data_IF_797443135451
#
_entry.id   IF_797443135451
#
_cell.length_a   1.000
_cell.length_b   1.000
_cell.length_c   1.000
_cell.angle_alpha   90.00
_cell.angle_beta   90.00
_cell.angle_gamma   90.00
#
_symmetry.space_group_name_H-M   'P 1'
#
loop_
_entity.id
_entity.type
_entity.pdbx_description
1 polymer ?
#
# COMPACT_ATOMS: atom_id res chain seq x y z
N UNK A 1 -62.48 33.87 57.69
CA UNK A 1 -60.98 32.91 57.80
C UNK A 1 -60.31 32.28 56.17
N UNK A 2 -59.77 33.28 56.12
CA UNK A 2 -59.07 32.90 54.50
C UNK A 2 -57.54 32.30 54.91
N UNK A 3 -57.58 30.87 53.93
CA UNK A 3 -56.51 30.33 53.89
C UNK A 3 -55.44 30.90 53.16
N UNK A 4 -54.94 30.80 53.50
CA UNK A 4 -53.81 31.23 52.19
C UNK A 4 -52.69 30.43 51.86
N UNK A 5 -53.20 29.50 50.41
CA UNK A 5 -52.53 28.76 50.18
C UNK A 5 -50.81 29.31 49.81
N UNK A 6 -49.65 29.03 50.24
CA UNK A 6 -48.53 29.39 49.46
C UNK A 6 -48.54 28.30 48.83
N UNK A 7 -47.71 28.49 47.56
CA UNK A 7 -47.84 27.86 46.25
C UNK A 7 -45.70 28.08 46.52
N UNK A 8 -45.24 27.14 46.87
CA UNK A 8 -43.30 27.13 46.85
C UNK A 8 -43.56 26.71 45.17
N UNK A 9 -42.82 27.12 44.82
CA UNK A 9 -42.01 27.50 43.46
C UNK A 9 -41.04 26.62 44.01
N UNK A 10 -40.74 25.49 43.44
CA UNK A 10 -39.68 24.64 43.29
C UNK A 10 -38.57 25.17 42.33
N UNK A 11 -37.57 25.94 42.73
CA UNK A 11 -36.51 26.43 42.20
C UNK A 11 -35.80 25.17 41.34
N UNK A 12 -35.84 24.87 40.07
CA UNK A 12 -35.26 24.38 38.82
C UNK A 12 -33.71 23.91 38.89
N UNK A 13 -33.34 23.87 39.82
CA UNK A 13 -31.26 23.96 40.23
C UNK A 13 -31.32 23.39 38.50
N UNK A 14 -30.66 24.12 37.79
CA UNK A 14 -29.75 24.25 36.48
C UNK A 14 -28.56 22.87 37.49
N UNK A 15 -28.42 22.09 36.18
CA UNK A 15 -27.21 21.42 36.74
C UNK A 15 -26.74 21.83 36.36
N UNK A 16 -25.31 21.98 37.54
CA UNK A 16 -23.76 23.07 37.52
C UNK A 16 -23.17 22.17 36.36
N UNK A 17 -23.07 23.18 35.45
CA UNK A 17 -22.03 23.01 34.23
C UNK A 17 -20.47 22.31 34.33
N UNK A 18 -19.78 21.68 34.28
CA UNK A 18 -18.43 21.29 34.88
C UNK A 18 -17.53 20.85 33.46
N UNK A 19 -16.37 22.13 33.58
CA UNK A 19 -15.68 21.97 32.19
C UNK A 19 -14.39 21.09 32.19
N UNK A 20 -14.02 20.50 31.39
CA UNK A 20 -12.78 19.92 31.51
C UNK A 20 -12.54 19.84 30.07
N UNK A 21 -11.04 18.88 29.63
CA UNK A 21 -10.33 18.59 28.80
C UNK A 21 -10.33 16.75 28.45
N UNK A 22 -10.47 16.49 27.16
CA UNK A 22 -10.52 15.25 26.99
C UNK A 22 -9.74 14.99 25.90
N UNK A 23 -8.62 14.05 25.88
CA UNK A 23 -7.23 13.84 24.73
C UNK A 23 -8.69 12.85 23.83
N UNK A 24 -7.72 13.20 22.71
CA UNK A 24 -8.65 12.77 21.30
C UNK A 24 -7.19 12.14 20.66
N UNK A 25 -7.18 10.96 19.33
CA UNK A 25 -6.01 11.28 18.34
C UNK A 25 -7.08 11.72 17.25
N UNK A 26 -6.50 12.53 16.65
CA UNK A 26 -7.46 12.99 15.50
C UNK A 26 -6.39 13.14 14.30
N UNK A 27 -6.62 12.38 13.31
CA UNK A 27 -6.22 11.90 12.28
C UNK A 27 -4.75 11.72 12.45
N UNK A 28 -4.34 10.86 13.67
CA UNK A 28 -3.05 9.95 13.82
C UNK A 28 -2.25 11.26 15.30
N UNK A 29 -2.65 12.23 15.29
CA UNK A 29 -2.53 13.39 16.00
C UNK A 29 -3.25 13.51 17.31
N UNK A 30 -2.19 13.40 18.32
CA UNK A 30 -3.30 13.76 20.08
C UNK A 30 -3.70 15.05 20.41
N UNK A 31 -4.88 15.40 20.49
CA UNK A 31 -5.65 16.68 20.38
C UNK A 31 -6.20 16.79 21.56
N UNK A 32 -6.11 17.64 23.25
CA UNK A 32 -6.90 17.85 23.70
C UNK A 32 -8.08 18.88 23.67
N UNK A 33 -9.22 18.06 23.84
CA UNK A 33 -10.52 18.47 23.33
C UNK A 33 -11.12 19.34 24.69
N UNK A 34 -11.59 20.50 24.12
CA UNK A 34 -12.40 21.33 25.82
C UNK A 34 -13.92 20.48 25.66
N UNK A 35 -14.13 20.20 26.71
CA UNK A 35 -15.47 19.39 26.85
C UNK A 35 -16.29 20.48 28.00
N UNK A 36 -17.48 20.13 28.48
CA UNK A 36 -18.85 20.19 29.70
C UNK A 36 -19.39 19.26 29.82
N UNK A 37 -19.63 18.84 31.18
CA UNK A 37 -20.09 17.60 31.51
C UNK A 37 -21.27 18.50 31.80
N UNK A 38 -22.89 18.42 31.25
CA UNK A 38 -23.92 18.72 31.52
C UNK A 38 -25.04 17.58 31.98
N UNK A 39 -25.58 17.60 33.00
CA UNK A 39 -26.76 16.32 33.22
C UNK A 39 -26.30 15.57 32.43
N UNK A 40 -25.26 14.57 32.89
CA UNK A 40 -24.64 13.32 32.90
C UNK A 40 -24.03 13.26 31.38
N UNK A 41 -24.11 14.36 30.08
CA UNK A 41 -23.90 14.20 29.06
C UNK A 41 -22.70 15.25 29.02
N UNK A 42 -21.81 14.44 27.89
CA UNK A 42 -19.93 14.89 28.36
C UNK A 42 -20.09 15.85 26.65
N UNK A 43 -20.35 17.63 26.04
CA UNK A 43 -20.47 17.92 24.83
C UNK A 43 -18.93 18.75 24.50
N UNK A 44 -18.21 19.14 23.51
CA UNK A 44 -17.63 19.12 22.68
C UNK A 44 -17.54 20.36 22.37
N UNK A 45 -15.99 21.35 22.17
CA UNK A 45 -16.23 22.71 21.63
C UNK A 45 -16.54 22.13 20.09
N UNK A 46 -17.75 23.08 19.84
CA UNK A 46 -17.98 22.82 18.29
C UNK A 46 -16.43 23.70 17.40
N UNK A 47 -16.31 25.02 17.38
CA UNK A 47 -15.16 25.29 16.99
C UNK A 47 -13.76 24.44 16.93
N UNK A 48 -13.68 24.09 18.07
CA UNK A 48 -12.52 23.54 17.99
C UNK A 48 -12.25 21.94 17.37
N UNK A 49 -13.46 21.48 17.51
CA UNK A 49 -13.71 19.92 16.83
C UNK A 49 -13.24 20.19 15.49
N UNK A 50 -14.32 21.00 14.70
CA UNK A 50 -14.88 21.36 13.89
C UNK A 50 -13.13 21.89 13.03
N UNK A 51 -12.34 23.15 13.96
CA UNK A 51 -10.92 23.21 13.21
C UNK A 51 -9.87 22.08 12.89
N UNK A 52 -10.11 21.53 13.91
CA UNK A 52 -9.23 19.90 14.24
C UNK A 52 -9.66 19.00 12.27
N UNK A 53 -11.00 19.23 12.73
CA UNK A 53 -11.40 18.05 11.39
C UNK A 53 -11.10 19.03 9.87
N UNK A 54 -10.51 19.90 10.08
CA UNK A 54 -10.32 21.15 8.80
C UNK A 54 -11.63 21.48 8.08
N UNK A 55 -12.80 21.40 8.57
CA UNK A 55 -14.05 22.02 8.44
C UNK A 55 -14.01 23.60 8.38
N UNK A 56 -14.58 24.31 7.54
CA UNK A 56 -15.14 25.75 7.43
C UNK A 56 -16.32 26.23 8.55
N UNK A 57 -16.29 26.84 9.43
CA UNK A 57 -17.28 27.66 10.23
C UNK A 57 -17.77 28.79 9.74
N UNK A 58 -18.99 28.68 9.33
CA UNK A 58 -19.40 30.37 9.13
C UNK A 58 -20.75 30.49 10.24
N UNK A 59 -20.88 31.51 11.31
CA UNK A 59 -21.27 31.93 11.84
C UNK A 59 -22.87 33.00 11.77
N UNK A 60 -23.64 32.61 11.91
CA UNK A 60 -24.77 33.67 11.72
C UNK A 60 -25.77 33.75 13.06
N UNK A 61 -26.34 34.33 12.68
CA UNK A 61 -27.33 34.67 14.19
C UNK A 61 -27.75 34.48 14.73
N UNK A 62 -28.47 32.68 14.11
CA UNK A 62 -28.85 31.95 14.83
C UNK A 62 -28.32 30.16 14.92
N UNK A 63 -27.06 30.81 14.56
CA UNK A 63 -26.53 28.94 14.80
C UNK A 63 -25.15 29.26 14.00
N UNK A 64 -24.90 27.95 13.28
CA UNK A 64 -23.28 27.88 12.35
C UNK A 64 -23.50 27.07 11.40
N UNK A 65 -23.24 27.02 10.04
CA UNK A 65 -22.89 26.40 8.91
C UNK A 65 -21.56 25.79 9.01
N UNK A 66 -21.37 24.58 8.77
CA UNK A 66 -20.04 23.83 8.48
C UNK A 66 -19.80 23.38 7.75
N UNK A 67 -19.07 23.25 7.12
CA UNK A 67 -18.98 22.61 5.47
C UNK A 67 -17.24 21.67 5.55
N UNK A 68 -17.00 20.19 5.69
CA UNK A 68 -16.03 19.55 5.37
C UNK A 68 -14.73 20.29 4.85
N UNK A 69 -13.97 20.09 4.58
CA UNK A 69 -12.61 20.41 3.50
C UNK A 69 -12.75 20.45 2.52
N UNK A 70 -13.42 19.13 1.94
CA UNK A 70 -14.02 18.83 0.50
C UNK A 70 -15.15 19.19 0.02
N UNK A 71 -15.71 20.31 1.15
CA UNK A 71 -17.15 20.61 0.20
C UNK A 71 -18.63 19.72 -0.17
N UNK A 72 -18.13 18.58 0.55
CA UNK A 72 -19.19 17.22 0.36
C UNK A 72 -19.86 17.23 1.08
N UNK A 73 -19.89 17.97 2.46
CA UNK A 73 -21.20 17.40 3.47
C UNK A 73 -21.25 19.35 4.36
N UNK A 74 -22.37 19.23 4.32
CA UNK A 74 -23.11 20.75 5.06
C UNK A 74 -23.77 20.14 5.91
N UNK A 75 -23.10 20.98 7.47
CA UNK A 75 -23.64 20.73 8.31
C UNK A 75 -24.24 22.21 9.62
N UNK A 76 -25.58 22.36 9.58
CA UNK A 76 -26.66 23.53 9.88
C UNK A 76 -27.01 23.84 11.08
N UNK A 77 -26.16 24.02 12.27
CA UNK A 77 -26.92 23.34 13.58
C UNK A 77 -27.23 25.52 14.13
N UNK A 78 -28.74 25.06 15.00
CA UNK A 78 -29.08 26.05 15.41
C UNK A 78 -28.69 26.66 16.90
N UNK A 79 -28.01 27.64 17.85
CA UNK A 79 -27.85 27.53 19.13
C UNK A 79 -29.53 26.83 20.05
N UNK A 80 -29.27 26.29 20.93
CA UNK A 80 -30.10 25.69 21.89
C UNK A 80 -31.53 24.83 21.35
N UNK A 81 -31.24 24.65 20.05
CA UNK A 81 -32.50 23.47 18.96
C UNK A 81 -31.87 22.35 19.04
N UNK A 82 -32.44 21.44 19.41
CA UNK A 82 -32.16 20.36 19.19
C UNK A 82 -32.00 19.43 17.42
N UNK A 83 -32.84 19.70 16.86
CA UNK A 83 -32.84 19.94 15.18
C UNK A 83 -31.62 20.68 14.60
N UNK A 84 -30.90 19.57 13.86
CA UNK A 84 -29.85 20.12 13.04
C UNK A 84 -29.66 19.88 11.83
N UNK A 85 -29.91 20.11 10.31
CA UNK A 85 -29.57 19.80 8.87
C UNK A 85 -28.30 19.21 8.49
N UNK A 86 -28.10 17.88 8.21
CA UNK A 86 -26.86 17.12 7.38
C UNK A 86 -27.11 17.09 6.22
N UNK A 87 -26.72 17.78 5.09
CA UNK A 87 -26.76 17.68 3.48
C UNK A 87 -28.26 18.35 3.54
N UNK A 88 -28.74 18.90 4.22
CA UNK A 88 -30.57 19.07 4.29
C UNK A 88 -31.16 18.35 4.92
N UNK A 89 -30.71 17.57 5.07
CA UNK A 89 -31.62 16.61 5.80
C UNK A 89 -31.63 16.49 7.29
N UNK A 90 -32.77 16.45 7.72
CA UNK A 90 -33.13 16.88 9.49
C UNK A 90 -32.12 15.58 10.02
N UNK A 91 -31.98 16.04 11.38
CA UNK A 91 -31.41 15.37 12.30
C UNK A 91 -31.52 15.85 13.51
N UNK A 92 -31.28 15.09 14.53
CA UNK A 92 -31.39 15.44 15.99
C UNK A 92 -30.20 15.43 16.51
N UNK A 93 -29.75 16.26 17.73
CA UNK A 93 -29.29 15.89 19.01
C UNK A 93 -30.31 15.19 19.95
N UNK A 94 -29.13 14.54 21.06
CA UNK A 94 -30.00 14.01 22.16
C UNK A 94 -29.75 15.00 23.00
N UNK A 95 -28.71 15.89 23.28
CA UNK A 95 -28.55 17.45 23.73
C UNK A 95 -28.61 18.31 23.37
N UNK A 96 -29.44 19.55 23.15
CA UNK A 96 -28.98 20.44 22.44
C UNK A 96 -28.04 21.33 22.52
N UNK A 97 -27.27 21.73 21.54
CA UNK A 97 -26.31 22.55 21.70
C UNK A 97 -26.04 23.74 22.99
N UNK A 98 -25.11 23.49 23.55
CA UNK A 98 -25.08 24.47 24.62
C UNK A 98 -24.09 25.65 24.51
N UNK A 99 -24.49 26.96 24.86
CA UNK A 99 -23.54 27.86 24.83
C UNK A 99 -22.75 28.19 26.18
N UNK A 100 -21.97 28.09 26.07
CA UNK A 100 -20.96 28.22 27.63
C UNK A 100 -19.52 28.97 27.68
N UNK A 101 -19.37 30.08 28.23
CA UNK A 101 -17.96 30.99 28.49
C UNK A 101 -17.78 31.04 27.41
N UNK A 102 -18.76 31.78 26.36
CA UNK A 102 -17.98 32.45 25.02
C UNK A 102 -17.61 31.04 23.68
N UNK A 103 -18.18 30.04 24.35
CA UNK A 103 -18.06 28.68 22.79
C UNK A 103 -19.31 28.34 22.99
N UNK A 104 -19.72 27.20 22.01
CA UNK A 104 -20.97 25.99 21.85
C UNK A 104 -19.99 25.25 22.65
N UNK A 105 -21.00 24.18 22.74
CA UNK A 105 -20.85 22.71 22.72
C UNK A 105 -21.50 21.65 22.44
N UNK A 106 -20.91 21.01 21.74
CA UNK A 106 -22.13 19.63 20.95
C UNK A 106 -21.74 18.40 21.19
N UNK A 107 -22.42 17.29 20.70
CA UNK A 107 -22.09 16.44 20.81
C UNK A 107 -21.15 15.42 19.81
N UNK A 108 -20.35 14.99 20.29
CA UNK A 108 -19.11 15.00 19.44
C UNK A 108 -19.99 14.09 18.07
N UNK A 109 -20.06 12.74 18.45
CA UNK A 109 -20.07 11.91 17.09
C UNK A 109 -21.17 12.59 16.03
N UNK A 110 -22.35 13.10 16.50
CA UNK A 110 -23.26 13.94 15.92
C UNK A 110 -22.48 14.63 14.86
N UNK A 111 -21.30 15.62 15.50
CA UNK A 111 -20.34 16.79 14.84
C UNK A 111 -19.54 16.23 13.67
N UNK A 112 -19.07 14.92 14.17
CA UNK A 112 -17.94 14.22 13.59
C UNK A 112 -18.45 13.72 12.20
N UNK A 113 -20.06 12.91 12.26
CA UNK A 113 -20.55 11.86 11.73
C UNK A 113 -21.17 13.19 10.53
N UNK A 114 -21.67 14.12 11.24
CA UNK A 114 -21.98 14.92 10.28
C UNK A 114 -21.51 15.87 9.22
N UNK A 115 -20.30 16.02 9.65
CA UNK A 115 -19.23 16.47 8.44
C UNK A 115 -18.49 15.24 7.65
N UNK A 116 -19.37 13.77 7.79
CA UNK A 116 -18.65 13.23 7.10
C UNK A 116 -17.14 12.08 7.66
N UNK A 117 -17.06 12.47 9.13
CA UNK A 117 -15.97 12.30 9.92
C UNK A 117 -16.22 10.98 10.44
N UNK A 118 -15.63 10.23 11.01
CA UNK A 118 -15.99 8.84 11.93
C UNK A 118 -15.10 9.23 13.08
N UNK A 119 -15.57 8.27 14.22
CA UNK A 119 -15.23 8.23 15.91
C UNK A 119 -15.30 6.74 15.90
N UNK A 120 -13.73 6.24 16.59
CA UNK A 120 -13.64 5.46 16.89
C UNK A 120 -13.18 5.54 18.34
N UNK A 121 -14.26 5.07 19.04
CA UNK A 121 -14.94 5.50 21.06
C UNK A 121 -13.61 4.19 21.72
N UNK A 122 -13.51 3.17 21.24
CA UNK A 122 -12.43 2.29 21.65
C UNK A 122 -10.83 2.72 21.57
N UNK A 123 -10.55 2.84 20.58
CA UNK A 123 -9.18 3.89 20.16
C UNK A 123 -9.05 5.29 21.00
N UNK A 124 -10.08 5.74 21.47
CA UNK A 124 -10.29 7.33 20.91
C UNK A 124 -9.80 7.90 20.24
N UNK A 125 -10.49 7.80 18.73
CA UNK A 125 -9.69 7.97 17.48
C UNK A 125 -11.10 9.05 16.49
N UNK A 126 -10.82 10.07 15.84
CA UNK A 126 -11.43 10.88 15.51
C UNK A 126 -10.44 10.87 14.00
N UNK A 127 -11.45 10.55 12.94
CA UNK A 127 -10.78 11.01 11.32
C UNK A 127 -11.86 11.94 10.75
N UNK A 128 -10.97 13.01 9.81
CA UNK A 128 -12.06 13.74 9.38
C UNK A 128 -13.13 13.64 8.00
N UNK A 129 -12.21 12.33 7.60
CA UNK A 129 -13.37 11.34 6.58
C UNK A 129 -13.73 10.13 7.11
N UNK A 130 -14.68 9.16 6.70
CA UNK A 130 -15.13 8.07 7.22
C UNK A 130 -13.70 7.33 6.01
N UNK A 131 -13.07 5.90 6.98
CA UNK A 131 -12.32 5.15 6.10
C UNK A 131 -13.12 4.12 5.27
N UNK A 132 -12.80 3.81 3.40
CA UNK A 132 -13.38 3.12 3.00
C UNK A 132 -13.81 1.46 3.24
N UNK A 133 -14.76 1.62 3.10
CA UNK A 133 -14.91 -0.27 3.07
C UNK A 133 -14.07 -1.07 1.55
N UNK A 134 -13.56 -2.21 2.13
CA UNK A 134 -13.83 -3.32 0.75
C UNK A 134 -12.76 -3.79 0.99
N UNK A 135 -12.08 -4.79 -0.13
CA UNK A 135 -11.02 -5.64 -0.16
C UNK A 135 -9.85 -4.93 -0.54
N UNK A 136 -8.87 -4.56 -0.25
CA UNK A 136 -7.28 -3.90 -1.21
C UNK A 136 -6.36 -4.88 -1.55
N UNK A 137 -5.83 -4.57 -2.43
CA UNK A 137 -4.46 -5.24 -2.80
C UNK A 137 -3.53 -4.66 -4.01
N UNK A 138 -2.83 -5.05 -4.35
CA UNK A 138 -2.06 -4.30 -5.52
C UNK A 138 -1.12 -2.76 -5.12
N UNK A 139 -0.57 -3.11 -4.36
CA UNK A 139 0.19 -1.55 -3.39
C UNK A 139 1.51 -0.82 -4.17
N UNK A 140 0.88 0.12 -4.53
CA UNK A 140 1.85 1.08 -4.99
C UNK A 140 2.52 2.09 -4.48
N UNK A 141 3.68 2.57 -4.44
CA UNK A 141 3.83 3.96 -3.68
C UNK A 141 3.98 5.23 -5.09
N UNK A 142 3.51 6.41 -4.79
CA UNK A 142 3.67 7.87 -4.96
C UNK A 142 4.75 8.38 -4.59
N UNK A 143 5.39 9.31 -5.67
CA UNK A 143 6.43 10.31 -4.91
C UNK A 143 6.06 11.34 -3.66
N UNK A 144 4.98 11.53 -3.72
CA UNK A 144 4.41 12.59 -3.09
C UNK A 144 3.94 11.70 -1.41
N UNK A 145 4.32 10.57 -1.61
CA UNK A 145 4.08 9.47 0.24
C UNK A 145 2.76 8.97 0.34
N UNK A 146 1.99 9.22 -1.24
CA UNK A 146 0.63 8.49 -1.22
C UNK A 146 1.15 7.12 -1.37
N UNK A 147 -0.26 6.37 -1.35
CA UNK A 147 -0.52 4.86 -1.49
C UNK A 147 -1.49 4.75 -2.59
N UNK A 148 -1.10 3.99 -3.50
CA UNK A 148 -2.60 3.63 -4.70
C UNK A 148 -2.38 1.95 -4.07
N UNK A 149 -3.34 1.64 -4.24
CA UNK A 149 -3.90 0.62 -4.27
C UNK A 149 -5.30 -0.05 -4.97
N UNK A 150 -5.03 -1.07 -5.24
CA UNK A 150 -6.72 -1.63 -5.94
C UNK A 150 -7.42 -2.13 -5.40
N UNK A 151 -9.11 -1.55 -5.40
CA UNK A 151 -9.88 -2.34 -4.56
C UNK A 151 -10.46 -3.20 -5.25
N UNK A 152 -10.30 -4.56 -4.99
CA UNK A 152 -10.01 -5.94 -5.46
C UNK A 152 -11.86 -6.62 -5.26
N UNK A 153 -12.51 -6.34 -4.82
CA UNK A 153 -14.23 -6.36 -4.23
C UNK A 153 -15.00 -5.12 -5.29
N UNK A 154 -14.75 -4.32 -6.21
CA UNK A 154 -15.50 -3.48 -7.16
C UNK A 154 -15.89 -4.61 -8.22
N UNK A 155 -16.90 -4.30 -8.40
CA UNK A 155 -17.74 -4.76 -9.46
C UNK A 155 -16.93 -3.84 -11.29
N UNK A 156 -16.38 -2.69 -10.82
CA UNK A 156 -15.01 -2.34 -12.13
C UNK A 156 -13.95 -1.72 -11.12
N UNK A 157 -13.11 -1.61 -12.02
CA UNK A 157 -11.74 -1.29 -11.42
C UNK A 157 -11.48 0.21 -11.34
N UNK A 158 -11.31 0.08 -9.70
CA UNK A 158 -10.55 1.02 -8.93
C UNK A 158 -9.38 1.22 -8.29
N UNK A 159 -8.22 1.83 -8.90
CA UNK A 159 -7.49 2.18 -8.34
C UNK A 159 -7.19 3.50 -7.40
N UNK A 160 -7.41 3.25 -6.10
CA UNK A 160 -7.59 4.35 -5.12
C UNK A 160 -6.23 4.71 -4.28
N UNK A 161 -5.88 6.28 -4.43
CA UNK A 161 -5.00 6.87 -4.29
C UNK A 161 -5.12 7.70 -2.56
N UNK A 162 -4.86 7.03 -1.04
CA UNK A 162 -4.60 7.47 -0.40
C UNK A 162 -3.45 8.27 -0.03
N UNK A 163 -3.91 9.64 0.63
CA UNK A 163 -2.52 10.48 1.61
C UNK A 163 -2.31 9.22 2.82
N UNK A 164 -1.13 9.78 3.54
CA UNK A 164 -0.73 9.63 4.62
C UNK A 164 -1.47 9.83 5.88
N UNK A 165 -3.04 10.58 5.51
CA UNK A 165 -3.84 11.20 6.74
C UNK A 165 -5.40 10.16 6.23
N UNK A 166 -5.67 9.67 7.02
CA UNK A 166 -6.49 8.27 7.02
C UNK A 166 -7.87 9.04 6.55
N UNK A 167 -8.74 8.09 6.21
CA UNK A 167 -10.23 8.39 5.18
C UNK A 167 -9.56 10.16 4.01
N UNK A 168 -8.64 10.57 4.06
CA UNK A 168 -8.07 11.04 2.68
C UNK A 168 -7.68 10.04 1.66
N UNK A 169 -8.63 10.12 0.62
CA UNK A 169 -8.42 9.07 -0.58
C UNK A 169 -8.96 9.58 -1.96
N UNK A 170 -9.01 8.84 -2.55
CA UNK A 170 -9.43 9.71 -4.19
C UNK A 170 -9.13 8.90 -5.40
N UNK A 171 -10.09 8.73 -6.07
CA UNK A 171 -10.23 7.62 -6.94
C UNK A 171 -8.93 8.28 -8.04
N UNK A 172 -7.89 7.28 -7.96
CA UNK A 172 -6.83 7.50 -9.08
C UNK A 172 -6.94 7.09 -10.77
N UNK A 173 -7.30 6.02 -10.54
CA UNK A 173 -7.26 5.20 -12.09
C UNK A 173 -8.38 4.63 -12.09
N UNK A 174 -9.42 4.26 -13.11
CA UNK A 174 -10.65 3.32 -13.54
C UNK A 174 -10.15 2.49 -14.97
N UNK A 175 -8.46 2.53 -15.22
CA UNK A 175 -8.24 1.91 -16.03
C UNK A 175 -7.94 -0.29 -15.72
N UNK A 176 -8.57 -0.40 -16.61
CA UNK A 176 -7.81 -1.68 -16.16
C UNK A 176 -6.75 -2.72 -16.45
N UNK A 177 -5.91 -2.06 -17.29
CA UNK A 177 -4.46 -2.21 -17.81
C UNK A 177 -3.67 -1.63 -17.03
N UNK A 178 -4.20 -1.12 -15.99
CA UNK A 178 -3.07 -0.26 -15.29
C UNK A 178 -3.29 -0.80 -13.63
N UNK A 179 -3.97 -1.83 -13.53
CA UNK A 179 -4.09 -2.86 -11.83
C UNK A 179 -2.30 -3.12 -12.38
N UNK A 180 -1.47 -3.12 -11.24
CA UNK A 180 -0.02 -3.49 -11.48
C UNK A 180 1.10 -3.04 -11.88
N UNK A 181 0.80 -1.67 -12.34
CA UNK A 181 1.72 -1.10 -12.84
C UNK A 181 3.17 -1.41 -12.49
N UNK A 182 4.75 -1.11 -13.38
CA UNK A 182 5.60 -1.36 -12.52
C UNK A 182 5.96 0.41 -12.03
N UNK A 183 6.33 0.45 -11.01
CA UNK A 183 7.03 1.58 -10.39
C UNK A 183 8.67 2.53 -11.13
N UNK A 184 8.41 3.24 -11.49
CA UNK A 184 9.99 3.99 -11.62
C UNK A 184 10.46 4.38 -10.30
N UNK A 185 11.61 4.17 -9.88
CA UNK A 185 12.76 4.79 -8.82
C UNK A 185 12.29 6.43 -8.05
N UNK A 186 12.35 7.12 -9.09
CA UNK A 186 11.68 8.32 -8.48
C UNK A 186 10.35 8.64 -8.02
N UNK A 187 9.56 6.93 -8.02
CA UNK A 187 8.08 7.08 -7.87
C UNK A 187 7.25 7.82 -8.48
N UNK A 188 7.48 8.88 -9.57
CA UNK A 188 6.47 9.27 -10.19
C UNK A 188 5.72 8.77 -11.43
N UNK A 189 6.29 7.69 -12.15
CA UNK A 189 5.46 6.93 -13.20
C UNK A 189 5.63 5.45 -12.60
N UNK A 190 4.76 4.98 -13.34
CA UNK A 190 4.10 3.64 -13.68
C UNK A 190 4.27 3.39 -15.05
N UNK A 191 4.62 1.95 -15.29
CA UNK A 191 4.10 1.55 -16.74
C UNK A 191 3.74 0.54 -17.23
N UNK A 192 2.73 0.71 -17.73
CA UNK A 192 2.04 -1.22 -18.30
C UNK A 192 1.87 -1.38 -19.67
N UNK A 193 1.59 -2.61 -19.68
CA UNK A 193 1.37 -3.08 -20.53
C UNK A 193 -0.30 -3.14 -21.00
N UNK A 194 -0.61 -2.62 -22.35
CA UNK A 194 -2.38 -2.34 -22.65
C UNK A 194 -2.42 -3.58 -23.37
N UNK A 195 -3.99 -3.84 -23.44
CA UNK A 195 -4.54 -5.53 -24.28
C UNK A 195 -4.02 -5.64 -25.69
N UNK A 196 -3.70 -4.43 -26.46
CA UNK A 196 -2.80 -4.78 -27.58
C UNK A 196 -1.51 -4.74 -27.49
N UNK A 197 -0.61 -4.68 -26.21
CA UNK A 197 0.62 -5.29 -26.15
C UNK A 197 1.77 -3.36 -25.77
N UNK A 198 0.73 -2.47 -26.10
CA UNK A 198 1.78 -1.09 -26.47
C UNK A 198 1.73 -0.89 -24.81
N UNK A 199 2.90 -0.21 -24.63
CA UNK A 199 3.32 -0.15 -22.99
C UNK A 199 2.83 1.68 -23.02
N UNK A 200 2.64 1.71 -22.01
CA UNK A 200 1.19 3.36 -21.13
C UNK A 200 3.08 3.38 -20.17
N UNK A 201 2.47 4.46 -20.19
CA UNK A 201 3.03 5.61 -18.89
C UNK A 201 1.75 6.22 -17.89
N UNK A 202 1.90 5.50 -16.60
CA UNK A 202 0.50 7.19 -15.63
C UNK A 202 1.80 7.48 -15.10
N UNK A 203 0.92 8.59 -14.79
CA UNK A 203 1.78 9.32 -14.05
C UNK A 203 1.22 9.58 -12.58
N UNK A 204 2.55 9.21 -11.63
CA UNK A 204 1.74 8.83 -10.29
C UNK A 204 0.79 9.68 -9.45
N UNK A 205 1.20 11.33 -10.05
CA UNK A 205 0.49 12.24 -9.58
C UNK A 205 -0.77 12.10 -9.42
N UNK A 206 -1.25 12.10 -11.05
CA UNK A 206 -2.62 12.92 -11.42
C UNK A 206 -2.99 11.98 -12.05
N UNK A 207 -2.62 10.47 -12.28
CA UNK A 207 -3.41 9.10 -13.16
C UNK A 207 -3.65 9.22 -14.67
N UNK A 208 -2.67 10.63 -15.25
CA UNK A 208 -2.99 10.98 -16.65
C UNK A 208 -1.80 9.48 -17.68
N UNK A 209 -2.54 8.89 -18.22
CA UNK A 209 -2.24 8.20 -19.09
C UNK A 209 -1.64 8.36 -20.11
N UNK A 210 -0.54 7.94 -21.05
CA UNK A 210 0.04 8.36 -21.85
C UNK A 210 0.90 6.75 -22.73
N UNK A 211 1.18 7.05 -24.47
CA UNK A 211 1.79 6.03 -25.31
C UNK A 211 2.95 6.24 -25.25
N UNK A 212 3.96 4.92 -25.00
CA UNK A 212 5.14 5.31 -25.12
C UNK A 212 5.15 3.97 -26.12
N UNK A 213 6.00 4.70 -27.19
CA UNK A 213 6.34 3.76 -28.28
C UNK A 213 5.28 3.33 -28.98
N UNK A 214 5.75 2.45 -30.55
CA UNK A 214 4.55 2.00 -30.92
C UNK A 214 4.86 0.55 -31.29
N UNK A 215 5.48 -0.59 -30.92
CA UNK A 215 5.57 -1.93 -30.22
C UNK A 215 4.18 -2.61 -29.52
N UNK A 216 3.81 -3.62 -30.48
CA UNK A 216 2.88 -3.94 -29.95
C UNK A 216 3.07 -5.50 -29.75
N UNK A 217 4.51 -6.00 -29.74
CA UNK A 217 4.58 -6.97 -29.04
C UNK A 217 4.41 -7.53 -27.40
N UNK A 218 4.13 -8.78 -27.00
CA UNK A 218 3.95 -9.15 -25.45
C UNK A 218 4.94 -8.94 -24.72
N UNK A 219 4.52 -8.35 -23.49
CA UNK A 219 5.85 -7.73 -22.83
C UNK A 219 5.58 -8.07 -21.57
N UNK A 220 6.01 -8.23 -20.46
CA UNK A 220 6.05 -8.51 -19.25
C UNK A 220 7.41 -8.69 -18.27
N UNK A 221 6.95 -8.59 -16.92
CA UNK A 221 8.22 -8.02 -15.91
C UNK A 221 8.81 -6.71 -16.56
N UNK A 222 7.67 -6.07 -16.73
CA UNK A 222 8.75 -4.12 -16.78
C UNK A 222 9.33 -4.04 -15.32
N UNK A 223 10.73 -3.59 -15.64
CA UNK A 223 11.75 -2.84 -14.69
C UNK A 223 12.17 -1.76 -15.41
N UNK A 224 12.01 -0.27 -15.14
CA UNK A 224 12.66 0.64 -14.51
C UNK A 224 14.45 0.68 -14.29
N UNK A 225 15.02 1.26 -15.57
CA UNK A 225 16.28 1.85 -14.76
C UNK A 225 16.21 2.66 -13.55
N UNK A 226 17.45 2.87 -12.66
CA UNK A 226 17.27 3.36 -11.86
C UNK A 226 17.07 5.28 -12.06
N UNK A 227 17.84 5.31 -13.35
CA UNK A 227 17.59 6.41 -13.52
C UNK A 227 16.34 6.84 -14.35
N UNK A 228 15.39 6.16 -14.83
CA UNK A 228 13.87 6.77 -15.07
C UNK A 228 14.07 6.86 -16.75
N UNK A 229 14.82 6.51 -17.04
CA UNK A 229 15.24 6.72 -18.68
C UNK A 229 15.01 5.79 -19.26
N UNK A 230 14.42 4.09 -19.27
CA UNK A 230 14.63 2.94 -19.64
C UNK A 230 13.65 1.94 -19.40
N UNK A 231 12.75 1.10 -19.85
CA UNK A 231 12.03 0.26 -19.09
C UNK A 231 13.02 -1.33 -19.74
N UNK A 232 12.92 -2.06 -19.22
CA UNK A 232 13.51 -3.66 -19.92
C UNK A 232 12.02 -4.44 -19.41
N UNK A 233 11.86 -5.57 -20.62
CA UNK A 233 11.21 -6.40 -20.21
C UNK A 233 11.30 -7.39 -20.83
N UNK A 234 10.73 -9.09 -20.10
CA UNK A 234 10.87 -9.74 -21.34
C UNK A 234 9.60 -9.69 -22.51
N UNK A 235 10.45 -9.98 -23.45
CA UNK A 235 9.34 -9.70 -24.97
C UNK A 235 9.03 -11.07 -25.58
N UNK A 236 7.70 -11.20 -26.02
CA UNK A 236 7.68 -12.71 -27.23
C UNK A 236 6.19 -13.27 -26.49
N UNK A 237 5.69 -14.33 -27.23
CA UNK A 237 4.63 -14.97 -26.79
C UNK A 237 5.14 -16.00 -25.86
N UNK A 238 5.99 -16.36 -26.24
CA UNK A 238 7.32 -17.64 -25.21
C UNK A 238 8.10 -16.88 -24.28
N UNK A 239 8.11 -15.84 -23.96
CA UNK A 239 8.96 -15.21 -23.19
C UNK A 239 10.25 -15.19 -23.51
N UNK A 240 10.60 -15.26 -25.03
CA UNK A 240 12.12 -15.96 -24.84
C UNK A 240 12.94 -14.70 -25.29
N UNK A 241 12.77 -13.09 -25.11
CA UNK A 241 13.88 -12.51 -25.38
C UNK A 241 13.86 -11.58 -24.37
N UNK A 242 14.84 -10.69 -24.17
CA UNK A 242 14.91 -9.66 -23.26
C UNK A 242 15.37 -8.33 -24.02
N UNK A 243 14.57 -7.74 -23.53
CA UNK A 243 14.29 -6.25 -24.76
C UNK A 243 14.46 -4.82 -23.73
N UNK A 244 14.95 -3.49 -24.02
CA UNK A 244 14.55 -2.32 -23.62
C UNK A 244 13.93 -1.32 -24.23
N UNK A 245 13.21 -0.30 -23.51
CA UNK A 245 12.37 0.87 -24.53
C UNK A 245 12.94 1.87 -23.53
N UNK A 246 13.58 3.09 -24.79
CA UNK A 246 13.78 4.46 -23.97
C UNK A 246 12.97 5.41 -24.31
N UNK A 247 12.75 5.62 -23.25
CA UNK A 247 11.50 6.73 -22.89
C UNK A 247 11.60 7.72 -23.94
N UNK A 248 13.05 8.53 -24.65
CA UNK A 248 13.52 9.24 -25.11
C UNK A 248 12.75 9.33 -26.51
N UNK A 249 13.26 8.11 -27.60
CA UNK A 249 13.02 7.80 -28.27
C UNK A 249 11.43 6.70 -28.78
N UNK A 250 10.98 6.12 -27.90
CA UNK A 250 9.78 5.03 -27.79
C UNK A 250 10.37 3.73 -28.75
N UNK A 251 12.21 3.90 -29.12
CA UNK A 251 12.54 2.86 -29.57
C UNK A 251 12.86 1.78 -28.55
N UNK A 252 12.61 0.08 -29.06
CA UNK A 252 12.65 -0.86 -28.77
C UNK A 252 14.19 -1.39 -28.91
N UNK A 253 15.16 -2.30 -28.20
CA UNK A 253 16.19 -2.54 -28.64
C UNK A 253 16.37 -3.88 -27.57
N UNK A 254 16.50 -4.84 -28.54
CA UNK A 254 16.74 -6.48 -28.14
C UNK A 254 17.93 -6.72 -27.46
N UNK A 255 18.33 -7.41 -26.41
CA UNK A 255 19.18 -7.58 -25.29
C UNK A 255 20.17 -8.84 -25.29
N UNK A 256 19.02 -9.94 -25.72
CA UNK A 256 19.01 -11.36 -25.36
C UNK A 256 17.84 -11.95 -26.44
N UNK A 257 18.61 -12.68 -27.47
CA UNK A 257 17.86 -13.31 -28.16
C UNK A 257 18.23 -14.56 -28.55
N UNK A 258 17.84 -15.60 -27.24
CA UNK A 258 19.04 -17.05 -27.22
C UNK A 258 17.67 -18.32 -27.34
N UNK A 259 16.68 -17.89 -27.78
CA UNK A 259 15.48 -18.92 -28.04
C UNK A 259 15.19 -19.58 -26.70
N UNK A 260 15.70 -19.44 -25.70
CA UNK A 260 15.17 -19.90 -24.71
C UNK A 260 14.12 -19.19 -23.79
N UNK A 261 13.30 -20.70 -23.75
CA UNK A 261 11.61 -19.58 -23.72
C UNK A 261 11.38 -19.93 -21.58
N UNK A 262 10.36 -19.38 -21.71
CA UNK A 262 9.77 -19.01 -20.17
C UNK A 262 10.77 -18.29 -19.28
N UNK A 263 11.11 -17.25 -19.71
CA UNK A 263 11.74 -16.50 -19.09
C UNK A 263 10.89 -15.37 -18.03
N UNK A 264 11.13 -14.98 -16.83
CA UNK A 264 10.20 -14.41 -15.55
C UNK A 264 11.52 -13.65 -14.93
N UNK A 265 10.46 -13.08 -13.89
CA UNK A 265 11.14 -12.38 -12.80
C UNK A 265 12.63 -11.22 -13.00
N UNK A 266 11.93 -10.70 -14.16
CA UNK A 266 13.32 -10.04 -14.81
C UNK A 266 13.31 -8.81 -13.89
N UNK A 267 15.44 -8.28 -13.74
CA UNK A 267 15.95 -7.70 -12.61
C UNK A 267 16.98 -6.75 -13.41
N UNK A 268 17.52 -5.95 -13.19
CA UNK A 268 18.32 -4.72 -13.40
C UNK A 268 19.36 -4.00 -12.76
N UNK A 269 19.85 -4.56 -12.66
CA UNK A 269 21.43 -3.73 -11.82
C UNK A 269 20.95 -2.01 -11.70
N UNK A 270 21.70 -1.23 -10.61
CA UNK A 270 21.39 0.15 -10.55
C UNK A 270 22.26 0.52 -11.45
N UNK A 271 23.03 0.49 -11.74
CA UNK A 271 24.27 0.22 -12.53
C UNK A 271 24.07 0.22 -14.03
N UNK A 272 23.11 -0.51 -14.73
CA UNK A 272 22.52 -1.19 -16.05
C UNK A 272 23.60 -2.04 -16.30
N UNK A 273 24.95 -2.62 -15.83
CA UNK A 273 25.83 -3.51 -16.57
C UNK A 273 25.25 -4.96 -16.26
N UNK A 274 24.34 -5.43 -15.48
CA UNK A 274 23.32 -6.79 -15.32
C UNK A 274 22.33 -6.81 -15.19
N UNK A 275 21.51 -7.82 -15.80
CA UNK A 275 19.98 -8.03 -15.83
C UNK A 275 20.58 -9.68 -15.04
N UNK A 276 19.33 -10.36 -13.99
CA UNK A 276 19.19 -11.58 -13.33
C UNK A 276 17.89 -11.63 -13.74
N UNK A 277 17.26 -12.95 -14.38
CA UNK A 277 15.84 -13.40 -14.55
C UNK A 277 16.21 -15.16 -13.76
N UNK A 278 14.79 -15.16 -14.14
CA UNK A 278 15.10 -16.87 -13.95
C UNK A 278 14.23 -17.52 -15.34
N UNK A 279 15.01 -18.58 -15.31
CA UNK A 279 13.99 -19.42 -16.51
C UNK A 279 13.65 -20.63 -15.49
N UNK A 280 12.29 -20.85 -16.49
CA UNK A 280 11.40 -22.25 -15.86
C UNK A 280 11.77 -23.05 -16.87
N UNK A 281 12.60 -24.37 -16.72
CA UNK A 281 13.51 -25.35 -17.23
C UNK A 281 12.15 -26.59 -17.21
N UNK A 282 11.95 -26.52 -18.05
CA UNK A 282 11.12 -27.87 -18.48
C UNK A 282 11.75 -29.07 -18.80
N UNK A 283 10.60 -30.60 -18.44
CA UNK A 283 12.24 -31.65 -18.84
C UNK A 283 12.57 -31.96 -19.88
N UNK A 284 13.06 -32.50 -20.19
CA UNK A 284 13.67 -32.41 -21.19
C UNK A 284 13.09 -34.05 -21.84
N UNK A 285 12.51 -34.51 -22.72
CA UNK A 285 12.35 -35.70 -23.37
C UNK A 285 13.24 -36.74 -23.59
N UNK A 286 13.74 -37.75 -22.98
CA UNK A 286 14.34 -38.63 -23.41
C UNK A 286 13.85 -39.74 -24.54
N UNK A 287 14.51 -39.91 -25.68
CA UNK A 287 14.17 -41.05 -26.77
C UNK A 287 15.31 -41.89 -26.41
N UNK A 288 15.35 -43.07 -25.77
CA UNK A 288 15.96 -44.25 -26.20
C UNK A 288 16.65 -44.80 -27.47
N UNK A 289 17.59 -45.26 -28.41
CA UNK A 289 17.28 -45.22 -29.65
C UNK A 289 16.78 -46.40 -29.76
N UNK A 290 16.50 -47.47 -28.80
CA UNK A 290 16.27 -48.32 -29.19
C UNK A 290 14.79 -48.75 -28.20
N UNK A 291 13.76 -47.80 -28.38
CA UNK A 291 12.80 -47.79 -27.82
C UNK A 291 11.34 -47.46 -28.31
N UNK A 292 10.32 -48.23 -28.46
CA UNK A 292 8.94 -48.16 -28.87
C UNK A 292 8.18 -47.33 -28.93
N UNK A 293 7.67 -46.73 -29.51
CA UNK A 293 6.82 -45.24 -28.88
C UNK A 293 5.84 -45.10 -27.90
N UNK A 294 6.22 -46.42 -27.10
CA UNK A 294 5.75 -46.41 -25.18
C UNK A 294 6.52 -46.12 -24.14
N UNK A 295 7.81 -45.38 -24.82
CA UNK A 295 8.72 -45.33 -23.40
C UNK A 295 9.39 -44.29 -23.32
N UNK A 296 8.64 -43.48 -23.81
CA UNK A 296 9.03 -41.78 -24.00
C UNK A 296 9.43 -41.44 -22.00
N UNK A 297 10.61 -41.45 -21.79
CA UNK A 297 11.13 -41.03 -20.57
C UNK A 297 10.88 -39.50 -20.17
N UNK A 298 10.66 -38.98 -19.64
CA UNK A 298 10.89 -37.37 -19.14
C UNK A 298 12.03 -37.08 -18.20
N UNK A 299 13.31 -36.93 -18.60
CA UNK A 299 14.29 -36.20 -17.87
C UNK A 299 13.88 -34.54 -17.31
N UNK A 300 13.62 -34.76 -15.70
CA UNK A 300 13.36 -33.51 -14.60
C UNK A 300 14.39 -33.34 -14.21
N UNK A 301 15.79 -34.22 -14.32
CA UNK A 301 16.91 -33.94 -13.35
C UNK A 301 17.65 -32.08 -13.21
N UNK A 302 16.84 -31.46 -14.61
CA UNK A 302 17.41 -29.80 -14.77
C UNK A 302 15.85 -29.29 -14.72
N UNK A 303 15.15 -29.74 -14.18
CA UNK A 303 13.52 -29.05 -14.52
C UNK A 303 13.36 -28.22 -13.04
N UNK A 304 12.89 -27.34 -13.66
CA UNK A 304 12.41 -26.22 -12.38
C UNK A 304 12.89 -24.65 -12.22
N UNK A 305 13.00 -23.94 -11.78
CA UNK A 305 13.15 -22.21 -11.87
C UNK A 305 14.89 -22.21 -11.43
N UNK A 306 15.28 -21.74 -12.58
CA UNK A 306 17.04 -20.97 -12.48
C UNK A 306 17.30 -19.92 -12.75
N UNK A 307 18.23 -19.21 -11.82
CA UNK A 307 18.30 -18.00 -11.74
C UNK A 307 19.82 -17.99 -12.75
N UNK A 308 19.62 -17.06 -14.12
CA UNK A 308 20.46 -16.50 -15.06
C UNK A 308 20.99 -14.67 -14.86
N UNK A 309 21.89 -14.95 -15.32
CA UNK A 309 22.63 -13.42 -14.90
C UNK A 309 23.32 -13.34 -16.51
N UNK A 310 23.32 -12.18 -16.94
CA UNK A 310 23.42 -11.73 -18.16
C UNK A 310 24.26 -10.56 -18.19
N UNK A 311 25.72 -10.42 -18.65
CA UNK A 311 26.42 -9.13 -19.08
C UNK A 311 25.94 -7.83 -19.90
N UNK A 312 25.78 -7.26 -19.52
CA UNK A 312 25.35 -6.21 -20.87
C UNK A 312 26.44 -5.55 -20.94
N UNK A 313 27.36 -5.27 -20.15
CA UNK A 313 28.58 -4.57 -20.91
C UNK A 313 29.75 -5.26 -21.74
N UNK A 314 28.98 -6.46 -22.01
CA UNK A 314 30.10 -7.23 -23.17
C UNK A 314 29.22 -7.72 -24.42
N UNK A 315 29.40 -7.41 -25.36
CA UNK A 315 28.64 -7.49 -27.14
C UNK A 315 28.60 -9.40 -26.96
N UNK A 316 27.42 -9.57 -27.49
CA UNK A 316 26.80 -10.83 -27.54
C UNK A 316 27.42 -11.83 -25.99
N UNK A 317 27.22 -10.98 -25.21
CA UNK A 317 27.66 -11.67 -23.57
C UNK A 317 26.46 -12.93 -23.61
N UNK A 318 26.56 -14.49 -23.29
CA UNK A 318 25.94 -15.49 -23.18
C UNK A 318 25.48 -15.58 -21.60
N UNK A 319 24.16 -15.31 -21.57
CA UNK A 319 23.57 -16.23 -19.97
C UNK A 319 24.84 -16.65 -19.05
N UNK A 320 25.01 -17.32 -18.10
CA UNK A 320 25.16 -17.75 -17.16
C UNK A 320 24.30 -18.25 -16.06
N UNK A 321 24.01 -19.40 -15.84
CA UNK A 321 23.52 -20.01 -14.50
C UNK A 321 24.01 -19.51 -13.24
N UNK A 322 23.40 -19.20 -12.31
CA UNK A 322 23.82 -18.52 -10.88
C UNK A 322 23.52 -19.91 -10.36
N UNK A 323 21.87 -20.95 -10.24
CA UNK A 323 21.69 -21.43 -9.24
C UNK A 323 21.60 -22.78 -10.38
N UNK A 324 21.87 -24.33 -9.87
CA UNK A 324 21.71 -25.77 -10.12
C UNK A 324 20.60 -26.18 -9.23
N UNK A 325 20.30 -25.72 -8.13
CA UNK A 325 19.25 -26.35 -7.21
C UNK A 325 17.90 -26.66 -7.63
N UNK A 326 16.93 -27.41 -7.11
CA UNK A 326 15.97 -27.82 -7.91
C UNK A 326 14.31 -26.78 -6.70
N UNK A 327 14.75 -25.86 -6.24
CA UNK A 327 13.89 -25.42 -5.52
C UNK A 327 13.87 -24.09 -6.02
N UNK A 328 11.82 -23.79 -5.48
CA UNK A 328 11.54 -22.55 -6.47
C UNK A 328 12.52 -21.05 -5.65
N UNK A 329 12.57 -19.98 -6.83
CA UNK A 329 13.45 -18.91 -6.56
C UNK A 329 12.41 -17.75 -6.51
N UNK A 330 12.03 -17.20 -5.78
CA UNK A 330 11.31 -16.49 -5.93
C UNK A 330 11.92 -14.99 -5.08
N UNK A 331 11.15 -13.76 -5.71
CA UNK A 331 11.84 -12.64 -5.17
C UNK A 331 13.42 -12.76 -5.59
N UNK A 332 14.30 -12.42 -7.04
CA UNK A 332 15.17 -12.22 -6.84
C UNK A 332 15.32 -11.12 -7.07
N UNK A 333 16.53 -10.41 -6.26
CA UNK A 333 16.87 -8.93 -6.82
C UNK A 333 18.09 -8.76 -6.53
N UNK A 334 18.58 -7.41 -7.35
CA UNK A 334 20.21 -7.44 -7.08
C UNK A 334 20.67 -5.95 -6.80
N UNK A 335 21.81 -6.43 -5.56
CA UNK A 335 21.95 -5.49 -4.74
C UNK A 335 22.59 -4.89 -4.92
N UNK A 336 23.35 -3.76 -4.99
CA UNK A 336 24.59 -2.62 -5.09
C UNK A 336 25.73 -3.32 -5.42
N UNK A 337 26.17 -3.80 -4.21
CA UNK A 337 27.69 -4.74 -4.34
C UNK A 337 27.52 -6.10 -5.28
N UNK A 338 26.62 -6.27 -6.05
CA UNK A 338 26.36 -7.47 -7.42
C UNK A 338 25.91 -8.19 -6.65
N UNK A 339 25.68 -8.51 -5.57
CA UNK A 339 25.09 -9.51 -4.83
C UNK A 339 23.40 -9.74 -5.78
N UNK A 340 23.26 -11.07 -5.73
CA UNK A 340 22.06 -11.49 -6.16
C UNK A 340 21.45 -12.37 -4.81
N UNK A 341 20.09 -11.71 -4.16
CA UNK A 341 19.73 -12.10 -3.14
C UNK A 341 18.19 -12.90 -3.53
N UNK A 342 17.71 -13.95 -3.34
CA UNK A 342 16.18 -14.62 -3.68
C UNK A 342 15.38 -15.80 -2.07
N UNK A 343 14.38 -15.50 -2.49
CA UNK A 343 14.02 -16.31 -1.47
C UNK A 343 13.64 -18.33 -2.06
N UNK A 344 14.43 -18.35 -1.26
CA UNK A 344 14.42 -20.32 -1.75
C UNK A 344 13.32 -21.00 -1.09
N UNK A 345 12.45 -21.54 -2.02
CA UNK A 345 11.25 -22.36 -1.39
C UNK A 345 11.32 -23.78 -1.53
N UNK A 346 11.40 -24.93 -0.84
CA UNK A 346 11.03 -26.35 -1.31
C UNK A 346 9.78 -26.66 -2.52
N UNK A 347 9.99 -26.51 -3.15
CA UNK A 347 8.39 -27.22 -4.49
C UNK A 347 7.66 -28.47 -3.56
N UNK A 348 7.86 -29.49 -2.30
CA UNK A 348 7.01 -30.03 -1.73
C UNK A 348 6.61 -29.49 -0.43
N UNK A 349 7.12 -28.41 0.12
CA UNK A 349 6.98 -27.75 1.23
C UNK A 349 7.27 -28.49 2.43
N UNK A 350 8.41 -29.38 2.28
CA UNK A 350 8.84 -29.84 3.45
C UNK A 350 9.50 -29.08 4.63
N UNK A 351 10.51 -28.41 3.87
CA UNK A 351 11.57 -27.44 4.28
C UNK A 351 10.73 -26.25 4.42
N UNK A 352 10.89 -25.16 5.41
CA UNK A 352 10.88 -24.09 5.65
C UNK A 352 11.76 -22.95 4.26
N UNK A 353 11.18 -21.79 3.99
CA UNK A 353 11.83 -20.90 3.11
C UNK A 353 13.07 -20.40 3.93
N UNK A 354 13.78 -20.06 2.52
CA UNK A 354 14.82 -19.82 3.37
C UNK A 354 15.62 -18.28 2.27
N UNK A 355 16.08 -17.49 3.06
CA UNK A 355 16.51 -16.14 1.87
C UNK A 355 18.06 -16.20 1.48
N UNK A 356 17.93 -16.83 0.60
CA UNK A 356 19.45 -16.99 0.26
C UNK A 356 20.30 -15.76 -0.71
N UNK A 357 21.92 -15.51 -0.41
CA UNK A 357 22.46 -14.73 -1.03
C UNK A 357 23.60 -15.22 -1.94
N UNK A 358 23.70 -14.95 -3.23
CA UNK A 358 24.64 -15.35 -4.53
C UNK A 358 25.69 -14.34 -4.77
N UNK A 359 27.01 -14.31 -3.46
CA UNK A 359 27.85 -12.85 -3.69
C UNK A 359 28.39 -13.01 -5.57
N UNK A 360 28.79 -11.83 -5.65
CA UNK A 360 29.52 -11.55 -7.04
C UNK A 360 30.40 -11.97 -7.56
N UNK A 361 30.97 -12.82 -6.88
CA UNK A 361 32.29 -14.21 -7.13
C UNK A 361 31.26 -15.68 -7.23
N UNK A 362 30.42 -15.80 -7.20
CA UNK A 362 29.39 -16.86 -7.36
C UNK A 362 29.29 -17.79 -6.02
N UNK A 363 29.99 -17.27 -4.48
CA UNK A 363 29.36 -18.13 -3.58
C UNK A 363 28.31 -17.72 -3.07
N UNK A 364 27.34 -18.72 -3.00
CA UNK A 364 25.97 -18.62 -2.08
C UNK A 364 26.04 -19.02 -0.60
N UNK A 365 25.47 -18.12 0.13
CA UNK A 365 25.12 -17.97 1.41
C UNK A 365 23.60 -17.42 1.81
N UNK A 366 23.30 -18.11 3.07
CA UNK A 366 21.81 -18.18 3.78
C UNK A 366 21.80 -16.86 4.65
N UNK A 367 21.23 -15.96 4.66
CA UNK A 367 20.95 -14.80 5.31
C UNK A 367 19.70 -14.95 6.54
N UNK A 368 19.56 -15.54 7.86
CA UNK A 368 19.85 -15.76 8.80
C UNK A 368 18.69 -14.94 9.29
N UNK A 369 17.02 -15.33 9.50
CA UNK A 369 16.14 -14.53 10.17
C UNK A 369 15.62 -15.40 11.25
N UNK A 370 14.71 -14.50 11.90
CA UNK A 370 14.25 -15.00 12.78
C UNK A 370 12.66 -15.61 12.22
N UNK A 371 12.10 -16.56 11.74
CA UNK A 371 10.93 -17.12 11.09
C UNK A 371 11.51 -16.80 9.68
N UNK A 372 10.34 -17.89 9.23
CA UNK A 372 10.43 -18.41 7.42
C UNK A 372 9.93 -16.87 6.98
N UNK A 373 10.97 -16.82 5.89
CA UNK A 373 10.44 -16.24 4.96
C UNK A 373 9.46 -15.92 3.95
N UNK A 374 8.64 -14.89 3.48
CA UNK A 374 7.46 -15.27 2.65
C UNK A 374 7.56 -14.18 1.49
N UNK A 375 8.35 -13.30 1.79
CA UNK A 375 8.22 -12.18 0.86
C UNK A 375 9.70 -11.16 0.94
N UNK A 376 10.08 -10.65 -0.34
CA UNK A 376 10.98 -9.64 -0.46
C UNK A 376 11.24 -8.48 -1.47
N UNK A 377 11.25 -7.22 -1.49
CA UNK A 377 11.27 -6.31 -2.28
C UNK A 377 12.66 -5.52 -2.23
N UNK A 378 13.89 -5.20 -3.40
CA UNK A 378 14.36 -4.31 -2.93
C UNK A 378 14.26 -2.99 -2.94
N UNK A 379 15.05 -2.29 -2.32
CA UNK A 379 14.98 -0.75 -1.92
C UNK A 379 16.29 -0.21 -1.78
N UNK A 380 16.84 1.02 -2.10
CA UNK A 380 17.66 1.85 -2.78
C UNK A 380 18.70 1.64 -1.48
N UNK A 381 18.22 1.29 -0.44
CA UNK A 381 19.65 0.56 0.48
C UNK A 381 19.97 -0.99 1.05
N UNK A 382 19.56 -2.06 0.27
CA UNK A 382 19.26 -3.15 0.82
C UNK A 382 17.94 -4.03 0.05
N UNK A 383 17.72 -4.17 1.11
CA UNK A 383 16.24 -5.26 0.78
C UNK A 383 15.23 -4.98 2.12
N UNK A 384 13.86 -5.43 1.68
CA UNK A 384 13.12 -5.33 2.67
C UNK A 384 11.95 -6.60 3.03
N UNK A 385 11.85 -7.30 3.40
CA UNK A 385 11.88 -8.85 4.03
C UNK A 385 10.67 -9.15 5.03
N UNK A 386 9.66 -9.65 4.48
CA UNK A 386 8.59 -10.15 5.72
C UNK A 386 8.77 -11.87 6.22
N UNK A 387 8.73 -12.48 7.08
CA UNK A 387 8.54 -13.24 7.66
C UNK A 387 7.76 -13.60 8.47
N UNK A 388 7.62 -14.95 8.71
CA UNK A 388 6.56 -15.49 9.91
C UNK A 388 7.71 -16.29 11.21
N UNK A 389 7.12 -15.55 12.44
CA UNK A 389 8.17 -16.31 13.56
C UNK A 389 7.32 -17.62 13.82
N UNK A 390 8.07 -18.32 14.28
CA UNK A 390 7.12 -19.85 15.44
C UNK A 390 6.69 -19.28 16.16
N UNK A 391 5.77 -18.46 16.56
CA UNK A 391 4.47 -17.87 17.50
C UNK A 391 3.42 -17.34 16.60
N UNK A 392 3.63 -17.39 14.92
CA UNK A 392 2.94 -16.96 14.10
C UNK A 392 2.97 -15.65 13.48
N UNK A 393 3.36 -14.41 14.65
CA UNK A 393 3.34 -13.19 14.26
C UNK A 393 4.60 -13.00 13.05
N UNK A 394 3.91 -12.09 12.24
CA UNK A 394 4.90 -11.26 10.78
C UNK A 394 5.98 -10.41 11.30
N UNK A 395 6.94 -10.28 10.37
CA UNK A 395 7.75 -9.55 11.01
C UNK A 395 8.40 -9.01 9.87
N UNK A 396 8.59 -7.74 9.64
CA UNK A 396 9.25 -7.36 8.71
C UNK A 396 10.57 -6.63 8.99
N UNK A 397 11.51 -7.05 7.94
CA UNK A 397 12.97 -6.49 8.75
C UNK A 397 13.47 -5.74 6.99
N UNK A 398 14.16 -4.52 7.56
CA UNK A 398 15.22 -4.05 6.58
C UNK A 398 16.99 -4.78 6.61
N UNK A 399 17.17 -5.49 5.50
CA UNK A 399 18.54 -5.76 5.52
C UNK A 399 19.32 -5.32 4.22
N UNK A 400 20.58 -4.44 4.98
CA UNK A 400 21.32 -4.17 3.69
C UNK A 400 21.73 -4.48 3.30
N UNK A 401 23.01 -4.50 2.56
CA UNK A 401 23.53 -4.82 1.12
C UNK A 401 24.88 -5.72 1.59
N UNK A 402 25.28 -4.89 2.72
CA UNK A 402 26.77 -5.90 3.51
C UNK A 402 25.81 -7.14 4.66
N UNK A 403 23.82 -7.05 4.82
CA UNK A 403 23.69 -7.91 5.59
C UNK A 403 23.14 -7.75 7.05
N UNK A 404 23.47 -6.42 7.08
CA UNK A 404 22.80 -6.01 8.77
C UNK A 404 21.55 -5.96 7.97
N UNK A 405 20.94 -6.38 9.99
CA UNK A 405 19.47 -6.89 10.21
C UNK A 405 19.13 -5.71 11.08
N UNK A 406 17.65 -5.11 10.69
CA UNK A 406 17.19 -4.27 12.00
C UNK A 406 15.60 -4.38 11.38
N UNK A 407 14.70 -4.73 12.64
CA UNK A 407 13.01 -5.05 12.55
C UNK A 407 12.79 -3.64 12.18
N UNK A 408 11.76 -3.68 11.17
CA UNK A 408 10.96 -2.51 11.11
C UNK A 408 9.84 -1.95 11.44
N UNK A 409 9.05 -3.55 11.43
CA UNK A 409 7.54 -4.10 12.38
C UNK A 409 7.25 -5.34 12.46
N UNK A 410 6.61 -5.67 13.69
CA UNK A 410 5.73 -6.60 14.37
C UNK A 410 4.80 -6.73 14.12
N UNK A 411 4.04 -7.87 13.68
CA UNK A 411 2.50 -8.00 13.86
C UNK A 411 1.75 -9.53 14.47
N UNK A 412 1.17 -9.66 14.99
CA UNK A 412 0.57 -11.11 15.52
C UNK A 412 -0.50 -11.00 14.42
N UNK A 413 -1.12 -10.10 13.84
CA UNK A 413 -1.73 -10.25 12.27
C UNK A 413 -1.20 -10.94 11.22
N UNK A 414 -2.02 -11.66 10.83
CA UNK A 414 -1.96 -12.63 9.42
C UNK A 414 -1.72 -11.20 8.19
N UNK A 415 -0.55 -11.31 7.79
CA UNK A 415 -0.31 -10.29 6.56
C UNK A 415 -0.31 -11.26 5.05
N UNK A 416 -1.09 -10.48 3.87
CA UNK A 416 -1.22 -11.16 3.16
C UNK A 416 -0.74 -10.28 1.74
N UNK A 417 -0.32 -9.22 2.30
CA UNK A 417 0.74 -8.46 1.01
C UNK A 417 1.40 -6.95 1.84
N UNK A 418 2.63 -7.18 1.40
CA UNK A 418 3.58 -6.25 1.34
C UNK A 418 4.37 -5.13 0.30
N UNK A 419 4.14 -3.54 0.96
CA UNK A 419 4.82 -3.07 -0.14
C UNK A 419 5.86 -2.16 0.79
N UNK A 420 7.12 -1.26 0.25
CA UNK A 420 7.94 -0.69 0.50
C UNK A 420 8.41 -0.05 -0.15
N UNK A 421 8.28 1.80 0.31
CA UNK A 421 8.88 2.74 -0.15
C UNK A 421 9.79 2.74 -1.13
N UNK A 422 10.48 3.11 -2.01
CA UNK A 422 11.58 2.93 -2.78
C UNK A 422 12.96 2.78 -2.01
N UNK A 423 12.73 3.92 -0.91
CA UNK A 423 13.88 4.00 -0.07
C UNK A 423 14.14 3.14 1.38
N UNK A 424 12.92 2.62 1.72
CA UNK A 424 12.85 1.63 2.40
C UNK A 424 12.22 2.18 3.79
N UNK A 425 11.86 3.59 3.63
CA UNK A 425 11.63 4.00 5.44
C UNK A 425 9.89 4.25 5.18
N UNK A 426 8.91 3.43 4.39
CA UNK A 426 7.47 4.00 4.66
C UNK A 426 6.98 2.25 4.39
N UNK A 427 5.91 1.41 4.78
CA UNK A 427 5.67 0.20 4.75
C UNK A 427 4.22 0.53 4.82
N UNK A 428 3.41 -0.27 3.63
CA UNK A 428 2.20 -1.06 3.53
C UNK A 428 1.44 -2.35 3.69
N UNK A 429 0.53 -2.63 3.96
CA UNK A 429 0.17 -4.10 4.98
C UNK A 429 -1.34 -3.79 3.94
N UNK A 430 -1.55 -5.11 3.49
CA UNK A 430 -2.48 -5.73 3.88
C UNK A 430 -3.10 -7.17 4.50
N UNK A 431 -3.68 -6.89 5.57
CA UNK A 431 -4.51 -7.78 6.68
C UNK A 431 -5.46 -8.24 6.70
N UNK A 432 -5.84 -9.24 6.44
CA UNK A 432 -7.86 -9.39 6.42
C UNK A 432 -8.57 -8.72 5.43
N UNK A 433 -7.67 -7.97 4.38
CA UNK A 433 -8.79 -7.26 3.34
C UNK A 433 -8.21 -5.72 3.66
N UNK A 434 -7.99 -5.78 4.78
CA UNK A 434 -7.86 -3.92 5.26
C UNK A 434 -6.33 -3.75 4.96
N UNK A 435 -6.52 -2.44 4.60
CA UNK A 435 -5.51 -1.21 4.65
C UNK A 435 -4.53 -0.73 5.61
N UNK A 436 -3.06 -0.91 5.96
CA UNK A 436 -2.45 -0.45 6.81
C UNK A 436 -1.12 0.24 6.15
N UNK A 437 -1.01 1.50 6.74
CA UNK A 437 0.80 2.33 6.74
C UNK A 437 1.07 2.49 7.79
N UNK A 438 2.57 1.81 7.28
CA UNK A 438 3.53 1.67 9.11
C UNK A 438 4.48 2.61 8.17
N UNK A 439 4.87 3.95 9.35
CA UNK A 439 5.70 4.44 9.41
C UNK A 439 6.23 4.46 11.03
N UNK A 440 7.32 5.07 10.92
CA UNK A 440 8.52 4.85 12.45
C UNK A 440 7.74 4.02 13.33
N UNK A 441 7.82 2.17 13.03
CA UNK A 441 7.18 1.45 13.45
C UNK A 441 5.43 1.18 14.16
N UNK A 442 4.79 2.36 14.06
CA UNK A 442 3.37 2.69 13.75
C UNK A 442 2.58 2.09 13.01
N UNK A 443 1.83 1.35 13.13
CA UNK A 443 0.47 0.85 11.99
C UNK A 443 -0.40 2.33 12.30
N UNK A 444 -0.90 2.76 10.87
CA UNK A 444 -2.36 3.50 11.00
C UNK A 444 -2.92 2.78 9.38
N UNK A 445 -4.43 2.52 10.14
CA UNK A 445 -5.32 1.83 9.21
C UNK A 445 -5.89 2.70 8.62
N UNK A 446 -5.69 2.32 6.99
CA UNK A 446 -6.49 3.26 5.84
C UNK A 446 -7.71 3.10 5.61
N UNK A 447 -8.26 1.56 5.58
CA UNK A 447 -9.32 0.91 5.15
C UNK A 447 -9.97 -0.07 5.84
N UNK A 448 -11.43 -0.18 5.71
CA UNK A 448 -12.38 -1.54 6.57
C UNK A 448 -12.34 -2.38 6.08
#
# INVERSE_FOLDING_TARGET
MATSNNAEAAAVQSAAVKEGTTTWTVNGTPVALSTIDKNGYRLYSLSQVAGELGAYVKVSSNGFELNDSKGLHTLQIQTGAKSYLVDGTKQEFTVAPVFYNGKTYVELTKLVTGLGGELQADSATILSFALPEGDFDTLRWSTDGSLIANKSDAETTQLLKFSNTPGNYDLFSSNDGAVGFAVSADQKWGAFSDETGQLKLINLFNGVITPLGKDTSVKTDLVWSEDGKKIYFIQGDKQEKIAQISLDTGTVKTLLEDKVENKSELRVSADEKNVVYIVNVTGVAKNDADSTEDSLTVDFSKAGEQLYKLDLTTKDAKPAALTTELDNKLYPEILNNGSVVYLSADPEGNAANSLKSIAADGKSSNIALDGEANWAAGVSGGLVVSAVTADGSTVIYAISADGAKSELFRTAEDVTEVSASHDGSKLALVSGGTLWLVQNGKALQLSK
#
